data_IF_366862771374
#
_entry.id   IF_366862771374
#
_cell.length_a   1.000
_cell.length_b   1.000
_cell.length_c   1.000
_cell.angle_alpha   90.00
_cell.angle_beta   90.00
_cell.angle_gamma   90.00
#
_symmetry.space_group_name_H-M   'P 1'
#
loop_
_entity.id
_entity.type
_entity.pdbx_description
1 polymer ?
#
# COMPACT_ATOMS: atom_id res chain seq x y z
N UNK A 1 -0.66 29.59 -24.73
CA UNK A 1 -1.48 28.41 -24.21
C UNK A 1 -0.70 27.30 -24.21
N UNK A 2 -0.33 26.72 -25.15
CA UNK A 2 0.44 25.67 -24.92
C UNK A 2 1.50 25.39 -24.22
N UNK A 3 2.59 26.55 -23.66
CA UNK A 3 3.60 26.37 -23.07
C UNK A 3 2.35 26.51 -21.37
N UNK A 4 1.74 27.16 -21.21
CA UNK A 4 1.14 27.28 -20.10
C UNK A 4 0.52 25.64 -19.64
N UNK A 5 -0.10 24.97 -20.78
CA UNK A 5 -0.44 23.40 -20.51
C UNK A 5 0.65 22.59 -19.98
N UNK A 6 1.29 22.38 -21.16
CA UNK A 6 2.84 21.71 -20.63
C UNK A 6 3.40 21.95 -19.31
N UNK A 7 2.91 23.32 -19.01
CA UNK A 7 3.81 23.90 -17.19
C UNK A 7 2.51 23.17 -16.26
N UNK A 8 1.30 23.22 -16.19
CA UNK A 8 0.26 22.41 -15.58
C UNK A 8 0.73 20.79 -15.76
N UNK A 9 0.89 20.44 -17.07
CA UNK A 9 0.60 18.56 -16.70
C UNK A 9 2.24 18.27 -16.10
N UNK A 10 3.54 19.26 -16.42
CA UNK A 10 4.55 18.89 -15.46
C UNK A 10 4.49 18.96 -14.15
N UNK A 11 3.78 20.12 -13.41
CA UNK A 11 3.59 20.16 -12.47
C UNK A 11 2.75 19.08 -11.78
N UNK A 12 1.50 18.34 -12.59
CA UNK A 12 0.38 17.28 -12.47
C UNK A 12 1.23 16.14 -12.18
N UNK A 13 2.28 15.98 -13.45
CA UNK A 13 3.31 14.72 -13.31
C UNK A 13 4.06 14.64 -11.99
N UNK A 14 4.42 15.74 -11.73
CA UNK A 14 5.54 15.63 -10.14
C UNK A 14 4.78 15.40 -8.93
N UNK A 15 3.51 16.00 -8.69
CA UNK A 15 2.35 16.11 -7.99
C UNK A 15 2.22 14.55 -7.81
N UNK A 16 2.00 13.66 -8.79
CA UNK A 16 1.92 12.37 -9.08
C UNK A 16 3.10 11.61 -8.46
N UNK A 17 3.97 11.23 -9.31
CA UNK A 17 5.06 11.03 -8.63
C UNK A 17 5.77 11.31 -7.33
N UNK A 18 5.44 12.73 -6.82
CA UNK A 18 5.38 12.40 -4.86
C UNK A 18 4.40 11.84 -4.75
N UNK A 19 3.58 11.48 -4.56
CA UNK A 19 1.91 10.70 -4.34
C UNK A 19 2.46 9.33 -4.15
N UNK A 20 3.10 8.70 -5.18
CA UNK A 20 3.54 7.73 -5.50
C UNK A 20 4.86 7.38 -4.63
N UNK A 21 5.63 8.50 -4.14
CA UNK A 21 6.60 7.89 -3.54
C UNK A 21 6.37 8.18 -1.91
N UNK A 22 5.30 9.32 -1.60
CA UNK A 22 4.78 8.96 -0.30
C UNK A 22 4.01 7.34 0.00
N UNK A 23 3.45 6.98 -1.04
CA UNK A 23 2.39 5.62 -0.48
C UNK A 23 3.91 4.47 -0.29
N UNK A 24 4.72 4.51 -1.45
CA UNK A 24 6.27 3.53 -1.18
C UNK A 24 6.88 3.82 0.06
N UNK A 25 7.19 5.00 0.70
CA UNK A 25 7.79 4.89 1.94
C UNK A 25 6.84 5.03 3.05
N UNK A 26 5.62 4.90 3.39
CA UNK A 26 4.35 4.42 4.22
C UNK A 26 4.42 2.70 4.32
N UNK A 27 4.26 2.28 2.96
CA UNK A 27 4.65 1.20 2.57
C UNK A 27 5.53 -0.08 3.38
N UNK A 28 6.95 0.69 3.13
CA UNK A 28 7.97 0.63 3.41
C UNK A 28 8.17 0.59 4.88
N UNK A 29 7.36 1.33 5.33
CA UNK A 29 7.69 1.97 6.89
C UNK A 29 6.41 0.80 7.71
N UNK A 30 5.49 0.35 6.92
CA UNK A 30 4.74 -1.00 7.77
C UNK A 30 5.29 -2.34 7.58
N UNK A 31 6.33 -2.55 6.04
CA UNK A 31 6.60 -3.43 5.67
C UNK A 31 8.20 -3.74 6.83
N UNK A 32 8.90 -2.82 7.33
CA UNK A 32 9.98 -2.25 8.45
C UNK A 32 9.64 -3.23 10.12
N UNK A 33 8.41 -2.21 10.15
CA UNK A 33 7.87 -2.27 11.66
C UNK A 33 7.02 -4.31 11.68
N UNK A 34 6.79 -4.60 10.37
CA UNK A 34 6.23 -6.03 10.66
C UNK A 34 7.32 -6.82 10.69
N UNK A 35 8.80 -6.50 10.16
CA UNK A 35 10.11 -7.11 10.56
C UNK A 35 10.95 -6.74 11.75
N UNK A 36 10.40 -5.77 12.61
CA UNK A 36 10.90 -5.69 13.79
C UNK A 36 9.70 -6.63 14.59
N UNK A 37 8.56 -6.43 14.44
CA UNK A 37 7.59 -7.60 15.53
C UNK A 37 8.04 -9.10 15.18
N UNK A 38 8.64 -9.70 14.20
CA UNK A 38 9.53 -11.09 13.77
C UNK A 38 10.25 -10.69 14.60
N UNK A 39 11.06 -10.29 14.68
CA UNK A 39 12.36 -10.20 15.32
C UNK A 39 12.09 -10.28 16.82
N UNK A 40 11.42 -9.57 17.47
CA UNK A 40 10.91 -9.14 18.73
C UNK A 40 10.52 -10.63 19.22
N UNK A 41 9.66 -11.00 18.36
CA UNK A 41 8.68 -12.41 18.69
C UNK A 41 10.21 -13.58 19.14
N UNK A 42 10.78 -13.97 17.67
CA UNK A 42 11.93 -14.50 17.57
C UNK A 42 12.71 -14.35 18.88
N UNK A 43 13.32 -13.53 18.92
CA UNK A 43 14.76 -13.18 19.78
C UNK A 43 14.80 -12.16 20.65
N UNK A 44 13.51 -11.48 20.93
CA UNK A 44 13.08 -10.53 21.87
C UNK A 44 12.12 -10.64 23.07
N UNK A 45 11.51 -10.10 23.07
CA UNK A 45 10.91 -10.20 24.88
C UNK A 45 9.29 -11.07 24.19
N UNK A 46 9.63 -11.96 23.17
CA UNK A 46 8.40 -12.99 22.72
C UNK A 46 7.06 -11.93 22.11
N UNK A 47 6.30 -12.72 21.63
CA UNK A 47 5.06 -12.10 20.68
C UNK A 47 3.70 -11.06 21.37
N UNK A 48 3.49 -11.04 22.24
CA UNK A 48 3.25 -9.86 23.26
C UNK A 48 4.20 -8.38 22.89
N UNK A 49 4.95 -9.01 23.26
CA UNK A 49 5.81 -7.29 22.77
C UNK A 49 5.42 -6.47 20.93
N UNK A 50 6.14 -8.09 20.57
CA UNK A 50 6.22 -7.92 19.08
C UNK A 50 4.84 -7.04 18.82
N UNK A 51 3.52 -7.74 19.09
CA UNK A 51 2.24 -6.69 18.71
C UNK A 51 2.32 -5.38 19.02
N UNK A 52 3.44 -4.63 20.00
CA UNK A 52 3.50 -3.14 20.20
C UNK A 52 4.26 -2.21 19.22
N UNK A 53 5.08 -3.45 18.34
CA UNK A 53 5.58 -2.33 17.55
C UNK A 53 4.58 -2.24 16.40
N UNK A 54 3.70 -3.12 15.94
CA UNK A 54 2.40 -3.04 15.22
C UNK A 54 1.91 -1.65 15.71
N UNK A 55 1.11 -1.91 16.99
CA UNK A 55 0.30 -0.81 17.13
C UNK A 55 0.87 0.81 17.48
N UNK A 56 2.22 0.87 17.91
CA UNK A 56 2.63 1.72 17.72
C UNK A 56 2.87 2.50 16.41
N UNK A 57 2.84 1.80 15.56
CA UNK A 57 3.19 2.59 13.59
C UNK A 57 2.16 2.98 13.16
N UNK A 58 1.03 2.01 13.42
CA UNK A 58 -0.49 2.64 12.69
C UNK A 58 -0.81 3.91 13.09
N UNK A 59 -0.91 4.86 11.89
CA UNK A 59 -0.88 6.35 12.22
C UNK A 59 -2.44 6.90 12.33
N UNK A 60 -3.08 6.14 12.26
CA UNK A 60 -4.46 7.08 12.88
C UNK A 60 -6.25 6.23 12.24
N UNK A 61 -6.93 6.65 12.57
CA UNK A 61 -8.48 6.05 12.49
C UNK A 61 -8.91 5.62 11.57
N UNK A 62 -9.29 3.99 11.11
CA UNK A 62 -9.38 3.35 9.89
C UNK A 62 -8.13 2.20 9.59
N UNK A 63 -6.93 2.91 10.55
CA UNK A 63 -5.69 1.83 10.30
C UNK A 63 -6.43 0.59 10.75
N UNK A 64 -7.23 0.48 11.40
CA UNK A 64 -7.72 -0.72 12.58
C UNK A 64 -8.56 -1.02 12.13
N UNK A 65 -9.01 -2.24 12.12
CA UNK A 65 -10.66 -2.79 11.35
C UNK A 65 -11.88 -2.46 12.72
N UNK A 66 -13.06 -2.04 11.98
CA UNK A 66 -14.02 -1.75 13.10
C UNK A 66 -14.00 -2.53 14.39
N UNK A 67 -14.36 -1.92 15.92
CA UNK A 67 -14.46 -2.70 16.63
C UNK A 67 -15.24 -4.12 17.00
N UNK A 68 -16.18 -3.96 16.47
CA UNK A 68 -17.13 -4.87 16.10
C UNK A 68 -16.41 -6.07 15.12
N UNK A 69 -15.24 -6.42 14.60
CA UNK A 69 -14.84 -7.01 13.76
C UNK A 69 -13.80 -8.37 15.13
N UNK A 70 -14.92 -9.38 15.58
CA UNK A 70 -14.18 -10.31 16.36
C UNK A 70 -13.53 -11.21 15.80
N UNK A 71 -14.03 -11.63 14.35
CA UNK A 71 -13.52 -13.02 13.65
C UNK A 71 -12.44 -12.57 13.16
N UNK A 72 -10.82 -12.67 13.11
CA UNK A 72 -10.04 -11.83 11.96
C UNK A 72 -9.57 -12.82 10.86
N UNK A 73 -9.94 -14.32 10.73
CA UNK A 73 -10.04 -14.94 9.32
C UNK A 73 -11.61 -14.69 8.40
N UNK A 74 -12.35 -14.30 9.10
CA UNK A 74 -13.81 -13.71 8.07
C UNK A 74 -13.69 -12.43 7.73
N UNK A 75 -13.22 -11.76 8.70
CA UNK A 75 -12.56 -9.98 8.60
C UNK A 75 -11.70 -10.42 7.23
N UNK A 76 -10.26 -11.19 7.37
CA UNK A 76 -9.45 -10.95 5.85
C UNK A 76 -9.60 -11.33 4.93
N UNK A 77 -11.13 -12.63 4.71
CA UNK A 77 -11.23 -13.14 3.32
C UNK A 77 -12.68 -12.10 2.78
N UNK A 78 -13.17 -11.22 3.42
CA UNK A 78 -14.09 -10.29 3.31
C UNK A 78 -13.52 -8.95 2.20
N UNK A 79 -12.01 -8.21 3.05
CA UNK A 79 -11.01 -7.24 2.61
C UNK A 79 -10.18 -7.67 1.87
N UNK A 80 -9.39 -8.97 1.82
CA UNK A 80 -8.56 -9.23 0.93
C UNK A 80 -9.37 -9.39 -1.05
N UNK A 81 -10.19 -10.09 -0.65
CA UNK A 81 -10.99 -10.09 -1.84
C UNK A 81 -11.39 -8.60 -2.54
N UNK A 82 -11.27 -7.90 -2.06
CA UNK A 82 -11.62 -6.29 -2.40
C UNK A 82 -10.46 -5.81 -3.05
N UNK A 83 -9.20 -5.90 -2.26
CA UNK A 83 -7.86 -5.84 -2.74
C UNK A 83 -7.71 -6.65 -3.97
N UNK A 84 -7.49 -7.77 -4.15
CA UNK A 84 -7.18 -8.63 -4.76
C UNK A 84 -7.61 -8.43 -6.15
N UNK A 85 -9.10 -8.13 -6.49
CA UNK A 85 -9.96 -8.00 -7.48
C UNK A 85 -9.25 -6.29 -8.25
N UNK A 86 -8.71 -5.76 -7.30
CA UNK A 86 -8.32 -4.36 -7.63
C UNK A 86 -7.53 -4.32 -8.36
N UNK A 87 -5.95 -5.16 -7.16
CA UNK A 87 -5.02 -5.30 -7.76
C UNK A 87 -5.36 -5.75 -9.08
N UNK A 88 -5.88 -6.85 -9.69
CA UNK A 88 -6.17 -8.02 -11.06
C UNK A 88 -6.45 -6.67 -11.68
N UNK A 89 -6.88 -5.70 -11.75
CA UNK A 89 -7.75 -4.72 -12.68
C UNK A 89 -6.38 -3.88 -13.10
N UNK A 90 -5.90 -3.75 -12.39
CA UNK A 90 -4.60 -3.08 -12.31
C UNK A 90 -3.46 -3.99 -12.98
N UNK A 91 -3.22 -5.07 -12.90
CA UNK A 91 -1.77 -5.77 -13.87
C UNK A 91 -2.71 -5.82 -15.41
N UNK A 92 -4.44 -6.15 -15.38
CA UNK A 92 -4.22 -6.34 -16.59
C UNK A 92 -4.29 -5.04 -17.46
N UNK A 93 -4.54 -3.92 -16.98
CA UNK A 93 -4.61 -2.38 -17.26
C UNK A 93 -2.79 -2.71 -17.95
N UNK A 94 -1.96 -2.73 -16.96
CA UNK A 94 -0.42 -3.02 -16.85
C UNK A 94 0.15 -3.76 -18.34
N UNK A 95 -0.76 -5.40 -18.41
CA UNK A 95 -0.77 -5.91 -19.74
C UNK A 95 -0.94 -5.50 -20.83
N UNK A 96 -1.99 -4.60 -21.09
CA UNK A 96 -2.65 -3.73 -21.87
C UNK A 96 -1.49 -3.04 -22.72
N UNK A 97 -1.32 -1.94 -21.44
CA UNK A 97 -0.66 -1.39 -22.17
C UNK A 97 0.67 -1.43 -22.79
N UNK A 98 1.61 -2.23 -21.99
CA UNK A 98 2.58 -3.06 -22.85
C UNK A 98 2.06 -3.77 -24.06
N UNK A 99 1.00 -4.15 -24.63
CA UNK A 99 0.66 -4.93 -25.78
C UNK A 99 0.94 -3.45 -27.13
N UNK A 100 0.55 -2.46 -26.58
CA UNK A 100 -0.48 -1.23 -26.85
C UNK A 100 1.20 -0.41 -27.50
N UNK A 101 2.02 -0.69 -26.62
CA UNK A 101 3.55 0.13 -27.23
C UNK A 101 4.18 -1.18 -27.82
N UNK A 102 4.34 -2.23 -27.82
CA UNK A 102 4.82 -2.98 -28.59
C UNK A 102 4.34 -2.80 -30.45
N UNK A 103 3.64 -2.94 -30.19
CA UNK A 103 2.35 -2.44 -31.85
C UNK A 103 3.25 -1.02 -32.56
N UNK A 104 3.56 -0.08 -31.61
CA UNK A 104 4.25 0.89 -31.78
C UNK A 104 5.61 1.17 -32.55
N UNK A 105 6.22 0.37 -31.81
CA UNK A 105 7.29 -0.45 -32.54
C UNK A 105 8.23 -0.73 -33.46
#
# INVERSE_FOLDING_TARGET
MMEKTIKQLQDENEFLRKRIKEIDLIFGKNLLVMQAACIEAEHGKGDKVAMSWIFNTLLGPGEFAPDEETDAQVYFDREFKIIDKELSDVYDWFHERRKREEVKS
#
